data_IF_381727735794
#
_entry.id   IF_381727735794
#
_cell.length_a   1.000
_cell.length_b   1.000
_cell.length_c   1.000
_cell.angle_alpha   90.00
_cell.angle_beta   90.00
_cell.angle_gamma   90.00
#
_symmetry.space_group_name_H-M   'P 1'
#
loop_
_entity.id
_entity.type
_entity.pdbx_description
1 polymer ?
#
# COMPACT_ATOMS: atom_id res chain seq x y z
N UNK A 1 7.95 -20.05 28.60
CA UNK A 1 7.63 -18.54 28.16
C UNK A 1 6.78 -18.96 26.58
N UNK A 2 6.05 -18.25 26.58
CA UNK A 2 5.08 -18.57 25.28
C UNK A 2 5.73 -18.84 24.01
N UNK A 3 5.09 -19.25 22.75
CA UNK A 3 6.12 -19.41 21.64
C UNK A 3 5.61 -17.90 20.90
N UNK A 4 4.87 -17.30 21.11
CA UNK A 4 4.47 -15.46 20.70
C UNK A 4 5.81 -14.95 21.23
N UNK A 5 6.14 -14.89 22.51
CA UNK A 5 7.57 -14.55 22.85
C UNK A 5 8.61 -14.38 22.73
N UNK A 6 9.03 -16.05 22.32
CA UNK A 6 10.22 -16.27 21.34
C UNK A 6 10.53 -15.83 20.44
N UNK A 7 9.16 -15.64 19.54
CA UNK A 7 9.03 -15.21 18.11
C UNK A 7 9.53 -13.84 17.87
N UNK A 8 8.79 -13.01 18.53
CA UNK A 8 9.03 -11.58 18.89
C UNK A 8 10.27 -11.10 19.43
N UNK A 9 11.32 -11.98 19.89
CA UNK A 9 12.81 -11.91 19.79
C UNK A 9 13.28 -12.17 19.08
N UNK A 10 13.49 -12.85 17.73
CA UNK A 10 13.53 -12.96 16.49
C UNK A 10 12.92 -12.48 15.18
N UNK A 11 11.99 -11.61 15.64
CA UNK A 11 11.15 -10.97 14.29
C UNK A 11 11.83 -9.71 14.67
N UNK A 12 12.41 -9.10 13.45
CA UNK A 12 12.93 -7.74 12.84
C UNK A 12 11.79 -7.12 13.61
N UNK A 13 12.15 -5.99 13.68
CA UNK A 13 11.42 -4.66 14.14
C UNK A 13 10.53 -4.33 12.85
N UNK A 14 9.47 -4.04 12.53
CA UNK A 14 8.92 -2.96 11.31
C UNK A 14 9.34 -1.84 10.59
N UNK A 15 9.44 -1.73 9.08
CA UNK A 15 10.32 -1.16 8.85
C UNK A 15 9.72 0.27 9.11
N UNK A 16 10.83 1.25 9.59
CA UNK A 16 9.76 3.30 9.98
C UNK A 16 9.65 3.83 8.43
N UNK A 17 10.78 3.43 7.62
CA UNK A 17 10.85 4.64 6.20
C UNK A 17 10.89 3.10 5.06
N UNK A 18 10.59 4.03 3.89
CA UNK A 18 10.19 3.32 2.45
C UNK A 18 11.61 4.21 1.76
N UNK A 19 12.38 3.79 1.81
CA UNK A 19 13.68 4.44 1.05
C UNK A 19 13.74 3.81 -0.20
N UNK A 20 13.44 3.34 -1.11
CA UNK A 20 13.89 2.97 -2.16
C UNK A 20 12.80 3.93 -3.51
N UNK A 21 13.61 3.86 -5.00
CA UNK A 21 13.16 4.75 -5.46
C UNK A 21 12.52 3.68 -6.42
N UNK A 22 11.00 3.82 -7.08
CA UNK A 22 10.82 2.79 -8.06
C UNK A 22 11.50 2.81 -9.68
N UNK A 23 12.10 1.69 -9.89
CA UNK A 23 12.93 2.04 -11.27
C UNK A 23 11.58 2.17 -12.70
N UNK A 24 12.61 2.94 -13.12
CA UNK A 24 11.31 3.59 -14.64
C UNK A 24 10.87 2.20 -15.51
N UNK A 25 11.47 0.82 -15.54
CA UNK A 25 10.77 -0.61 -15.63
C UNK A 25 9.45 -0.82 -15.20
N UNK A 26 9.11 -0.07 -13.70
CA UNK A 26 8.21 -0.89 -13.29
C UNK A 26 7.16 0.54 -13.41
N UNK A 27 7.04 1.58 -13.98
CA UNK A 27 6.74 2.46 -14.38
C UNK A 27 5.08 2.44 -15.87
N UNK A 28 5.63 1.32 -16.30
CA UNK A 28 5.04 1.01 -17.64
C UNK A 28 4.09 -0.13 -16.86
N UNK A 29 3.35 -1.09 -17.63
CA UNK A 29 2.93 -2.39 -18.15
C UNK A 29 3.73 -3.23 -19.20
N UNK A 30 4.05 -4.58 -19.37
CA UNK A 30 4.34 -5.34 -20.37
C UNK A 30 3.79 -4.85 -21.83
N UNK A 31 3.05 -4.56 -21.92
CA UNK A 31 2.24 -3.90 -23.13
C UNK A 31 2.38 -2.33 -23.22
N UNK A 32 3.37 -1.52 -22.52
CA UNK A 32 3.51 -0.26 -22.35
C UNK A 32 2.95 0.95 -21.84
N UNK A 33 2.01 0.18 -21.09
CA UNK A 33 0.37 1.22 -20.66
C UNK A 33 0.99 1.92 -19.44
N UNK A 34 0.91 2.57 -18.94
CA UNK A 34 1.36 3.58 -17.75
C UNK A 34 0.37 2.74 -16.88
N UNK A 35 1.36 2.58 -15.69
CA UNK A 35 1.02 1.81 -14.65
C UNK A 35 1.54 2.13 -13.13
N UNK A 36 2.56 2.86 -12.28
CA UNK A 36 2.67 3.49 -12.29
C UNK A 36 1.74 5.07 -11.90
N UNK A 37 0.54 5.17 -11.47
CA UNK A 37 0.05 6.78 -12.09
C UNK A 37 0.08 7.43 -10.97
N UNK A 38 0.66 7.01 -9.33
CA UNK A 38 0.75 8.08 -7.98
C UNK A 38 1.58 7.29 -7.84
N UNK A 39 2.46 8.57 -7.20
CA UNK A 39 3.82 8.23 -6.50
C UNK A 39 3.74 9.63 -5.44
N UNK A 40 3.38 9.55 -4.44
CA UNK A 40 2.95 11.03 -3.85
C UNK A 40 3.83 10.70 -2.10
N UNK A 41 3.64 11.54 -1.72
CA UNK A 41 3.86 11.54 0.00
C UNK A 41 3.14 12.34 0.51
N UNK A 42 2.08 11.51 1.27
CA UNK A 42 0.42 12.37 2.25
C UNK A 42 0.91 12.28 3.60
N UNK A 43 1.49 13.36 4.21
CA UNK A 43 0.80 13.18 5.68
C UNK A 43 2.48 12.66 6.56
N UNK A 44 4.14 12.38 5.43
CA UNK A 44 4.98 11.55 5.84
C UNK A 44 4.85 10.25 5.23
N UNK A 45 3.70 9.41 4.68
CA UNK A 45 3.71 8.47 4.61
C UNK A 45 3.84 8.56 2.56
N UNK A 46 4.41 7.56 2.32
CA UNK A 46 4.43 7.42 0.84
C UNK A 46 2.99 6.62 0.39
N UNK A 47 2.50 7.06 -0.86
CA UNK A 47 1.23 6.61 -1.29
C UNK A 47 1.43 6.39 -2.35
N UNK A 48 1.62 5.31 -2.62
CA UNK A 48 1.55 4.68 -4.46
C UNK A 48 0.45 3.93 -5.08
N UNK A 49 0.01 4.24 -6.16
CA UNK A 49 -1.48 3.86 -6.83
C UNK A 49 -0.25 3.71 -8.14
N UNK A 50 -0.80 1.92 -8.25
CA UNK A 50 -0.67 1.35 -9.50
C UNK A 50 -2.22 0.90 -10.07
N UNK A 51 -2.61 1.30 -11.18
CA UNK A 51 -3.34 1.26 -12.26
C UNK A 51 -3.65 1.98 -13.56
N UNK A 52 -3.55 1.19 -14.40
CA UNK A 52 -3.78 1.68 -16.25
C UNK A 52 -5.03 2.29 -15.63
N UNK A 53 -5.76 3.53 -16.92
CA UNK A 53 -6.23 3.98 -17.11
C UNK A 53 -7.36 3.08 -17.35
N UNK A 54 -7.35 1.72 -17.70
CA UNK A 54 -8.38 0.71 -18.23
C UNK A 54 -9.29 0.48 -16.80
N UNK A 55 -8.21 -0.40 -15.71
CA UNK A 55 -8.51 -0.57 -14.21
C UNK A 55 -8.88 0.81 -14.13
N UNK A 56 -8.63 2.12 -14.08
CA UNK A 56 -9.51 3.08 -13.24
C UNK A 56 -11.05 3.39 -14.27
N UNK A 57 -11.16 2.84 -15.29
CA UNK A 57 -12.29 3.31 -15.87
C UNK A 57 -13.01 2.35 -15.66
N UNK A 58 -12.97 0.79 -15.45
CA UNK A 58 -13.47 -0.22 -14.98
C UNK A 58 -13.59 -0.09 -13.69
N UNK A 59 -13.23 1.22 -12.55
CA UNK A 59 -13.10 0.83 -11.50
C UNK A 59 -14.76 1.73 -10.98
N UNK A 60 -13.89 2.97 -12.03
CA UNK A 60 -15.37 4.21 -12.30
C UNK A 60 -16.81 3.47 -12.53
N UNK A 61 -16.93 2.60 -13.61
CA UNK A 61 -18.24 2.40 -13.82
C UNK A 61 -18.71 1.04 -13.24
N UNK A 62 -17.94 0.10 -12.19
CA UNK A 62 -18.22 -0.51 -11.20
C UNK A 62 -19.28 -0.30 -10.21
N UNK A 63 -20.29 -1.35 -10.26
CA UNK A 63 -21.58 -0.87 -9.03
C UNK A 63 -20.73 -1.51 -7.74
N UNK A 64 -20.10 -2.22 -7.94
CA UNK A 64 -19.31 -2.94 -6.37
C UNK A 64 -18.11 -3.15 -7.08
N UNK A 65 -17.59 -2.68 -5.29
CA UNK A 65 -15.96 -2.68 -5.23
C UNK A 65 -15.73 -4.21 -4.45
N UNK A 66 -15.07 -5.19 -4.73
CA UNK A 66 -14.60 -5.67 -3.61
C UNK A 66 -12.80 -5.42 -3.47
N UNK A 67 -12.36 -5.32 -2.20
CA UNK A 67 -11.00 -5.00 -1.83
C UNK A 67 -10.62 -5.82 -1.04
N UNK A 68 -9.45 -6.69 -1.09
CA UNK A 68 -8.40 -7.36 -0.12
C UNK A 68 -7.10 -6.70 0.38
N UNK A 69 -6.97 -7.01 1.11
CA UNK A 69 -5.57 -6.72 1.92
C UNK A 69 -5.55 -6.72 3.39
N UNK A 70 -4.28 -6.76 4.21
CA UNK A 70 -3.87 -6.49 5.09
C UNK A 70 -4.41 -5.41 5.82
N UNK A 71 -5.46 -5.03 6.53
CA UNK A 71 -5.95 -3.84 7.23
C UNK A 71 -5.13 -3.64 8.85
N UNK A 72 -4.23 -2.62 8.81
CA UNK A 72 -4.23 -2.56 10.41
C UNK A 72 -5.12 -1.21 10.65
N UNK A 73 -5.42 -1.56 11.97
CA UNK A 73 -6.52 0.10 12.57
C UNK A 73 -5.29 0.81 12.60
N UNK A 74 -5.86 1.79 12.15
CA UNK A 74 -5.12 3.19 12.73
C UNK A 74 -5.42 3.38 14.06
N UNK A 75 -4.31 3.59 15.15
CA UNK A 75 -4.56 4.46 16.42
C UNK A 75 -5.94 5.50 16.33
N UNK A 76 -7.13 5.16 16.66
CA UNK A 76 -7.60 6.19 17.14
C UNK A 76 -7.46 7.06 16.99
N UNK A 77 -8.38 7.97 15.91
CA UNK A 77 -7.75 9.57 15.75
C UNK A 77 -8.53 10.45 16.72
N UNK A 78 -9.87 10.09 17.39
CA UNK A 78 -10.49 10.30 18.38
C UNK A 78 -10.24 9.52 20.07
N UNK A 79 -10.03 9.96 20.96
CA UNK A 79 -10.44 9.96 22.24
C UNK A 79 -11.78 10.12 22.34
N UNK A 80 -12.96 8.69 22.20
CA UNK A 80 -14.10 8.92 22.85
C UNK A 80 -14.21 9.40 24.70
N UNK A 81 -14.91 10.46 24.87
CA UNK A 81 -14.69 11.12 26.03
C UNK A 81 -16.29 10.12 26.60
#
# INVERSE_FOLDING_TARGET
ASLNRLRRQTTPPLPTSSCFDVPDAYSTTTSGAQFLFSDTVVRKKRMMLFATDEQLRMLFSAKTIMIDGTFSASVPHFNQV
#
